data_IF_168617117256
#
_entry.id   IF_168617117256
#
_cell.length_a   1.000
_cell.length_b   1.000
_cell.length_c   1.000
_cell.angle_alpha   90.00
_cell.angle_beta   90.00
_cell.angle_gamma   90.00
#
_symmetry.space_group_name_H-M   'P 1'
#
loop_
_entity.id
_entity.type
_entity.pdbx_description
1 polymer ?
#
# COMPACT_ATOMS: atom_id res chain seq x y z
N UNK A 1 -8.61 -37.35 -24.16
CA UNK A 1 -8.12 -39.13 -24.08
C UNK A 1 -6.61 -39.09 -23.81
N UNK A 2 -5.30 -38.98 -24.70
CA UNK A 2 -3.97 -39.20 -24.02
C UNK A 2 -3.73 -38.92 -22.82
N UNK A 3 -3.68 -37.88 -22.20
CA UNK A 3 -3.56 -37.47 -21.23
C UNK A 3 -4.42 -38.04 -19.78
N UNK A 4 -5.61 -38.25 -19.99
CA UNK A 4 -6.95 -39.07 -19.19
C UNK A 4 -6.45 -40.14 -18.98
N UNK A 5 -6.15 -41.39 -20.22
CA UNK A 5 -5.18 -42.23 -19.89
C UNK A 5 -3.90 -42.73 -18.91
N UNK A 6 -3.23 -41.68 -19.10
CA UNK A 6 -2.00 -41.56 -18.65
C UNK A 6 -1.77 -41.09 -16.96
N UNK A 7 -2.98 -40.22 -16.92
CA UNK A 7 -3.30 -39.86 -15.18
C UNK A 7 -3.85 -41.34 -14.61
N UNK A 8 -4.66 -41.67 -15.25
CA UNK A 8 -5.59 -43.05 -15.26
C UNK A 8 -4.38 -44.24 -14.59
N UNK A 9 -3.39 -44.44 -14.95
CA UNK A 9 -2.15 -45.04 -15.12
C UNK A 9 -1.77 -45.33 -14.24
N UNK A 10 -1.36 -43.93 -13.61
CA UNK A 10 -0.54 -43.08 -12.91
C UNK A 10 -1.34 -43.40 -11.54
N UNK A 11 -2.36 -42.99 -11.33
CA UNK A 11 -3.51 -42.96 -9.90
C UNK A 11 -4.14 -44.46 -9.62
N UNK A 12 -4.00 -45.33 -10.82
CA UNK A 12 -4.43 -46.81 -10.38
C UNK A 12 -6.42 -47.00 -10.29
N UNK A 13 -6.85 -45.63 -10.73
CA UNK A 13 -8.35 -45.47 -10.62
C UNK A 13 -8.68 -44.86 -11.71
N UNK A 14 -9.94 -44.75 -12.23
CA UNK A 14 -10.99 -44.59 -12.77
C UNK A 14 -10.67 -42.88 -12.92
N UNK A 15 -10.87 -42.34 -14.05
CA UNK A 15 -10.84 -40.58 -13.48
C UNK A 15 -12.44 -40.25 -13.42
N UNK A 16 -12.37 -39.35 -11.92
CA UNK A 16 -13.82 -38.74 -11.64
C UNK A 16 -14.57 -38.44 -12.69
N UNK A 17 -15.73 -38.20 -12.86
CA UNK A 17 -16.69 -37.77 -13.87
C UNK A 17 -16.36 -36.31 -13.91
N UNK A 18 -16.50 -35.76 -14.93
CA UNK A 18 -16.05 -34.10 -15.47
C UNK A 18 -17.02 -33.36 -14.32
N UNK A 19 -16.57 -32.65 -13.09
CA UNK A 19 -17.66 -31.90 -12.73
C UNK A 19 -18.40 -31.31 -13.55
N UNK A 20 -19.78 -30.58 -13.02
CA UNK A 20 -20.83 -29.86 -13.92
C UNK A 20 -19.70 -28.56 -14.13
N UNK A 21 -19.71 -28.40 -15.45
CA UNK A 21 -19.32 -26.68 -15.68
C UNK A 21 -19.78 -25.72 -15.12
N UNK A 22 -18.90 -24.96 -14.74
CA UNK A 22 -18.86 -23.90 -13.92
C UNK A 22 -19.53 -23.22 -14.08
N UNK A 23 -20.98 -22.40 -13.46
CA UNK A 23 -21.17 -20.86 -14.37
C UNK A 23 -20.48 -20.08 -14.51
N UNK A 24 -20.38 -19.65 -16.08
CA UNK A 24 -19.31 -18.42 -16.52
C UNK A 24 -20.02 -17.50 -16.03
N UNK A 25 -19.34 -16.89 -14.58
CA UNK A 25 -19.25 -15.56 -14.25
C UNK A 25 -20.13 -14.54 -14.84
N UNK A 26 -21.01 -13.56 -14.95
CA UNK A 26 -21.31 -13.02 -16.31
C UNK A 26 -19.85 -11.87 -15.90
N UNK A 27 -19.39 -11.58 -17.31
CA UNK A 27 -18.92 -10.16 -16.82
C UNK A 27 -19.09 -8.98 -16.78
N UNK A 28 -18.19 -8.34 -15.37
CA UNK A 28 -18.64 -7.42 -14.11
C UNK A 28 -18.69 -6.04 -15.54
N UNK A 29 -19.45 -4.92 -15.53
CA UNK A 29 -19.51 -3.93 -15.82
C UNK A 29 -18.45 -2.74 -15.17
N UNK A 30 -18.69 -1.94 -15.78
CA UNK A 30 -17.45 -0.83 -15.36
C UNK A 30 -18.05 -0.18 -13.97
N UNK A 31 -19.90 0.05 -14.46
CA UNK A 31 -20.55 0.24 -13.19
C UNK A 31 -20.58 -0.23 -12.17
N UNK A 32 -20.45 -1.43 -11.85
CA UNK A 32 -21.00 -2.54 -10.98
C UNK A 32 -20.38 -2.25 -9.62
N UNK A 33 -18.89 -1.22 -10.14
CA UNK A 33 -18.26 -1.04 -8.77
C UNK A 33 -18.54 0.40 -8.27
N UNK A 34 -19.77 0.98 -8.73
CA UNK A 34 -20.51 2.16 -7.92
C UNK A 34 -21.52 1.86 -7.23
N UNK A 35 -22.07 0.70 -7.10
CA UNK A 35 -23.30 -0.36 -6.61
C UNK A 35 -22.82 -1.02 -5.07
N UNK A 36 -23.74 -0.77 -4.44
CA UNK A 36 -23.23 -1.27 -2.74
C UNK A 36 -23.04 -2.41 -3.38
N UNK A 37 -21.81 -3.17 -2.53
CA UNK A 37 -21.32 -2.70 -1.37
C UNK A 37 -19.71 -2.03 -2.26
N UNK A 38 -19.38 -2.24 -3.16
CA UNK A 38 -18.32 -1.82 -3.72
C UNK A 38 -18.02 -0.33 -3.98
N UNK A 39 -18.92 0.45 -3.93
CA UNK A 39 -19.05 2.16 -4.11
C UNK A 39 -18.43 2.78 -2.93
N UNK A 40 -18.81 2.23 -1.52
CA UNK A 40 -17.86 2.47 -0.15
C UNK A 40 -16.32 1.96 -0.66
N UNK A 41 -16.07 0.78 -1.29
CA UNK A 41 -15.02 -0.09 -1.04
C UNK A 41 -14.03 1.33 -2.29
N UNK A 42 -14.62 1.45 -3.31
CA UNK A 42 -13.84 1.88 -4.55
C UNK A 42 -13.70 3.21 -3.83
N UNK A 43 -14.70 4.14 -3.50
CA UNK A 43 -14.15 5.60 -2.24
C UNK A 43 -13.05 5.69 -0.88
N UNK A 44 -12.78 4.66 -0.59
CA UNK A 44 -12.33 4.08 0.42
C UNK A 44 -11.05 4.18 -0.20
N UNK A 45 -10.82 3.05 -1.35
CA UNK A 45 -9.46 3.10 -2.01
C UNK A 45 -8.81 3.99 -2.76
N UNK A 46 -10.02 5.37 -3.29
CA UNK A 46 -9.17 6.14 -4.26
C UNK A 46 -8.94 6.85 -2.74
N UNK A 47 -9.43 7.32 -1.94
CA UNK A 47 -8.58 8.35 -0.79
C UNK A 47 -7.55 7.86 -0.28
N UNK A 48 -7.77 6.17 0.14
CA UNK A 48 -6.39 6.16 0.17
C UNK A 48 -5.08 6.14 -0.60
N UNK A 49 -5.19 5.17 -1.87
CA UNK A 49 -4.41 6.21 -2.98
C UNK A 49 -4.11 7.17 -3.52
N UNK A 50 -4.72 8.52 -3.25
CA UNK A 50 -4.32 9.58 -3.29
C UNK A 50 -3.38 10.03 -2.35
N UNK A 51 -3.82 9.57 -0.75
CA UNK A 51 -3.20 10.67 0.07
C UNK A 51 -1.71 9.73 0.57
N UNK A 52 -2.04 8.50 0.15
CA UNK A 52 -0.92 7.17 0.62
C UNK A 52 0.65 7.57 -0.54
N UNK A 53 0.53 8.45 -1.47
CA UNK A 53 1.73 8.71 -2.20
C UNK A 53 1.90 9.93 -1.96
N UNK A 54 1.49 10.75 -0.55
CA UNK A 54 2.46 12.10 -0.20
C UNK A 54 2.97 11.03 0.81
N UNK A 55 2.54 10.31 1.59
CA UNK A 55 3.31 9.42 2.31
C UNK A 55 4.73 8.33 1.63
N UNK A 56 4.35 7.79 0.80
CA UNK A 56 5.05 7.28 0.06
C UNK A 56 6.47 7.99 -0.78
N UNK A 57 6.21 8.89 -1.57
CA UNK A 57 6.77 9.83 -2.41
C UNK A 57 7.26 10.84 -1.80
N UNK A 58 6.08 11.32 -1.03
CA UNK A 58 7.01 12.91 -0.52
C UNK A 58 7.94 12.45 0.57
N UNK A 59 8.20 11.24 1.55
CA UNK A 59 9.22 11.12 1.90
C UNK A 59 10.75 10.82 1.04
N UNK A 60 10.10 9.75 0.19
CA UNK A 60 11.51 9.02 -0.87
C UNK A 60 12.12 9.36 -1.31
N UNK A 61 11.24 10.59 -2.00
CA UNK A 61 12.02 11.69 -3.17
C UNK A 61 12.53 12.55 -2.57
N UNK A 62 12.52 13.29 -1.48
CA UNK A 62 12.80 14.34 -0.61
C UNK A 62 13.54 14.20 0.52
N UNK A 63 14.54 12.60 0.95
CA UNK A 63 15.05 12.51 2.18
C UNK A 63 15.97 13.41 2.33
N UNK A 64 17.34 13.63 0.99
CA UNK A 64 18.35 14.40 0.56
C UNK A 64 17.74 15.64 1.01
N UNK A 65 17.02 16.05 0.22
CA UNK A 65 16.65 17.47 0.26
C UNK A 65 16.26 17.67 1.94
N UNK A 66 15.53 17.29 2.48
CA UNK A 66 15.01 17.17 3.94
C UNK A 66 16.41 17.10 4.62
N UNK A 67 17.07 16.65 5.08
CA UNK A 67 18.78 16.31 5.49
C UNK A 67 19.17 17.57 5.18
N UNK A 68 19.69 17.99 4.37
CA UNK A 68 20.01 19.00 3.86
C UNK A 68 19.36 20.70 4.63
N UNK A 69 18.10 20.46 4.59
CA UNK A 69 17.57 21.63 4.92
C UNK A 69 17.32 21.17 6.49
N UNK A 70 17.96 20.42 7.20
CA UNK A 70 18.01 20.61 8.59
C UNK A 70 19.54 20.31 9.16
N UNK A 71 20.07 21.21 8.05
CA UNK A 71 21.44 21.44 8.10
C UNK A 71 22.70 20.19 7.86
N UNK A 72 22.35 19.06 7.69
CA UNK A 72 22.89 17.99 7.48
C UNK A 72 24.11 18.38 6.08
N UNK A 73 25.06 18.12 5.21
CA UNK A 73 25.87 18.13 4.25
C UNK A 73 25.28 17.91 3.01
N UNK A 74 25.59 18.07 2.16
CA UNK A 74 25.22 17.33 0.80
C UNK A 74 25.55 15.87 0.68
N UNK A 75 26.72 16.10 0.95
CA UNK A 75 27.52 14.77 0.74
C UNK A 75 27.27 13.30 1.74
N UNK A 76 27.05 14.07 3.45
CA UNK A 76 26.32 13.05 4.48
C UNK A 76 25.27 12.79 4.03
N UNK A 77 23.93 13.65 3.24
CA UNK A 77 22.97 13.42 3.47
C UNK A 77 22.41 12.38 2.29
N UNK A 78 23.15 12.56 1.42
CA UNK A 78 23.64 11.10 0.27
C UNK A 78 23.88 10.41 1.02
N UNK A 79 24.42 9.75 1.67
CA UNK A 79 25.09 8.51 1.95
C UNK A 79 24.11 8.08 3.49
N UNK A 80 23.20 8.92 4.04
CA UNK A 80 22.20 8.85 4.73
C UNK A 80 20.99 7.97 4.22
N UNK A 81 20.52 9.56 3.14
CA UNK A 81 19.45 8.55 1.91
C UNK A 81 19.73 7.28 1.54
N UNK A 82 21.02 6.84 0.91
CA UNK A 82 21.45 5.32 0.55
C UNK A 82 20.97 4.63 1.88
N UNK A 83 21.54 5.25 2.62
CA UNK A 83 21.18 3.38 3.74
C UNK A 83 19.95 3.49 4.08
N UNK A 84 19.11 4.27 3.94
CA UNK A 84 17.65 4.11 3.97
C UNK A 84 17.13 3.76 2.66
N UNK A 85 17.76 3.96 1.87
CA UNK A 85 16.94 3.66 0.54
C UNK A 85 17.50 2.17 0.39
N UNK A 86 18.35 1.33 1.29
CA UNK A 86 18.27 -0.10 1.41
C UNK A 86 17.45 -0.57 2.42
N UNK A 87 16.52 -0.44 2.88
CA UNK A 87 15.41 -0.71 3.74
C UNK A 87 14.33 -1.06 2.71
N UNK A 88 14.46 0.20 1.61
CA UNK A 88 12.84 -0.38 0.45
C UNK A 88 13.10 -1.36 0.06
N UNK A 89 13.48 -2.56 -0.11
CA UNK A 89 13.24 -3.82 -0.65
C UNK A 89 13.14 -4.75 1.05
N UNK A 90 13.40 -4.32 1.71
CA UNK A 90 13.36 -5.33 3.26
C UNK A 90 11.80 -5.18 3.25
N UNK A 91 11.36 -4.05 2.99
CA UNK A 91 10.16 -3.95 3.79
C UNK A 91 8.83 -5.27 2.88
N UNK A 92 8.75 -4.75 1.94
CA UNK A 92 7.84 -6.63 1.03
C UNK A 92 8.74 -7.51 1.76
N UNK A 93 9.58 -7.77 2.12
CA UNK A 93 10.28 -8.87 2.42
C UNK A 93 10.08 -9.59 4.22
N UNK A 94 9.62 -8.56 4.53
CA UNK A 94 8.68 -8.27 6.01
C UNK A 94 7.65 -8.47 5.89
N UNK A 95 6.90 -7.55 4.62
CA UNK A 95 5.29 -7.56 4.67
C UNK A 95 4.92 -9.42 4.22
N UNK A 96 5.94 -10.06 3.77
CA UNK A 96 5.31 -11.36 2.91
C UNK A 96 5.90 -12.04 3.88
N UNK A 97 6.88 -12.13 5.35
CA UNK A 97 6.70 -12.62 6.16
C UNK A 97 5.29 -12.61 6.98
N UNK A 98 4.89 -11.48 7.24
CA UNK A 98 3.59 -11.25 8.22
C UNK A 98 2.81 -11.25 7.44
N UNK A 99 2.05 -11.61 6.36
CA UNK A 99 1.13 -11.37 5.26
C UNK A 99 0.06 -12.82 5.95
N UNK A 100 0.54 -13.91 6.19
CA UNK A 100 -0.39 -14.95 6.47
C UNK A 100 -0.43 -14.90 8.24
N UNK A 101 -0.07 -14.40 8.69
CA UNK A 101 -0.11 -13.56 10.91
C UNK A 101 -1.17 -13.11 11.05
N UNK A 102 -1.07 -11.82 10.15
CA UNK A 102 -2.04 -10.43 10.51
C UNK A 102 -3.10 -10.45 9.32
N UNK A 103 -4.04 -9.75 9.75
CA UNK A 103 -5.12 -8.99 8.80
C UNK A 103 -4.39 -7.73 8.48
N UNK A 104 -4.29 -7.74 6.84
CA UNK A 104 -4.03 -6.78 6.02
C UNK A 104 -4.62 -5.20 6.39
N UNK A 105 -5.80 -4.91 6.73
CA UNK A 105 -6.46 -4.04 7.33
C UNK A 105 -5.74 -3.49 8.22
N UNK A 106 -5.28 -4.23 9.07
CA UNK A 106 -4.55 -3.70 10.42
C UNK A 106 -3.38 -3.46 10.60
N UNK A 107 -2.76 -4.20 9.28
CA UNK A 107 -1.05 -4.21 8.93
C UNK A 107 -0.95 -2.72 8.18
N UNK A 108 -2.21 -2.09 7.43
CA UNK A 108 -2.02 -0.75 6.74
C UNK A 108 -2.20 0.40 7.70
N UNK A 109 -2.99 -0.05 8.66
CA UNK A 109 -3.50 0.98 10.10
C UNK A 109 -2.14 1.11 10.54
N UNK A 110 -1.91 0.23 11.52
CA UNK A 110 -0.41 0.24 12.26
C UNK A 110 0.76 0.95 11.28
N UNK A 111 0.90 0.69 9.81
CA UNK A 111 2.04 1.38 9.30
C UNK A 111 2.23 2.72 8.99
N UNK A 112 0.81 2.70 8.64
CA UNK A 112 0.49 4.48 8.54
C UNK A 112 0.58 5.00 9.70
N UNK A 113 0.44 4.48 10.84
CA UNK A 113 0.76 5.22 12.19
C UNK A 113 2.03 5.44 12.53
N UNK A 114 3.30 4.13 12.16
CA UNK A 114 4.27 4.24 12.38
C UNK A 114 5.07 5.07 11.38
N UNK A 115 4.66 5.06 10.35
CA UNK A 115 4.73 6.07 9.53
C UNK A 115 5.11 7.29 9.60
N UNK A 116 3.58 7.60 10.06
CA UNK A 116 3.39 9.31 10.75
C UNK A 116 4.00 9.46 12.04
N UNK A 117 4.43 8.74 13.22
CA UNK A 117 5.37 8.75 14.23
C UNK A 117 6.86 8.92 13.92
N UNK A 118 6.91 8.15 12.87
CA UNK A 118 8.52 8.27 12.82
C UNK A 118 8.35 9.56 12.01
N UNK A 119 7.56 9.83 10.95
CA UNK A 119 8.36 11.33 10.79
C UNK A 119 7.97 12.71 11.33
N UNK A 120 6.87 12.21 12.13
CA UNK A 120 7.27 13.36 13.18
C UNK A 120 8.61 13.58 14.06
N UNK A 121 8.81 12.53 14.69
CA UNK A 121 10.39 12.37 15.38
C UNK A 121 11.12 12.39 14.13
N UNK A 122 11.32 12.32 13.07
CA UNK A 122 12.31 12.39 12.15
C UNK A 122 12.53 14.07 11.97
N UNK A 123 11.53 14.85 12.14
CA UNK A 123 11.63 16.37 11.75
C UNK A 123 12.38 17.24 12.94
N UNK A 124 12.16 16.82 14.15
CA UNK A 124 12.82 16.84 15.19
C UNK A 124 14.05 16.47 15.89
N UNK A 125 14.57 15.37 15.18
CA UNK A 125 15.67 14.43 14.78
C UNK A 125 16.62 15.34 14.82
N UNK A 126 18.10 15.24 15.57
CA UNK A 126 19.09 16.41 14.73
C UNK A 126 20.53 15.55 15.20
N UNK A 127 20.43 14.14 15.87
CA UNK A 127 21.50 13.30 16.09
C UNK A 127 21.89 12.24 15.09
N UNK A 128 22.37 11.74 13.93
CA UNK A 128 22.99 11.25 12.53
C UNK A 128 22.04 9.93 12.90
N UNK A 129 22.74 8.54 14.10
CA UNK A 129 22.08 7.65 14.39
C UNK A 129 20.28 7.49 14.42
N UNK A 130 19.89 8.79 14.64
CA UNK A 130 18.63 8.70 14.71
C UNK A 130 17.88 8.69 14.05
N UNK A 131 18.00 10.11 13.08
CA UNK A 131 17.89 10.17 11.56
C UNK A 131 17.75 8.92 11.14
N UNK A 132 18.74 8.58 10.77
CA UNK A 132 18.97 6.97 9.72
C UNK A 132 17.98 6.17 10.75
N UNK A 133 18.20 6.11 11.97
CA UNK A 133 16.99 4.92 11.68
C UNK A 133 15.63 5.33 11.84
N UNK A 134 15.28 6.75 12.33
CA UNK A 134 13.78 6.79 12.14
C UNK A 134 13.62 7.20 10.78
N UNK A 135 14.47 7.07 9.74
CA UNK A 135 14.25 7.17 7.70
C UNK A 135 14.20 5.59 7.87
N UNK A 136 14.56 5.17 7.81
CA UNK A 136 14.68 3.60 7.65
C UNK A 136 13.40 2.81 8.21
N UNK A 137 13.02 3.20 9.27
CA UNK A 137 11.62 2.88 10.06
C UNK A 137 10.54 3.45 9.32
N UNK A 138 10.50 4.12 8.59
CA UNK A 138 9.38 5.33 8.05
C UNK A 138 9.57 4.61 6.70
N UNK A 139 10.71 4.54 5.50
CA UNK A 139 10.66 3.70 4.50
C UNK A 139 9.95 1.85 4.68
N UNK A 140 10.66 1.58 5.75
CA UNK A 140 10.24 -0.15 5.89
C UNK A 140 8.29 0.06 6.11
N UNK A 141 7.97 1.25 7.41
CA UNK A 141 6.68 1.57 7.15
C UNK A 141 5.73 1.78 5.54
N UNK A 142 5.92 2.66 4.95
CA UNK A 142 5.39 2.93 4.18
C UNK A 142 5.72 1.75 3.03
N UNK A 143 6.93 1.26 2.68
CA UNK A 143 6.71 -0.20 1.97
C UNK A 143 6.30 -1.18 3.00
N UNK A 144 6.25 -1.91 3.45
CA UNK A 144 5.26 -2.83 4.00
C UNK A 144 3.90 -2.62 4.10
N UNK A 145 3.46 -1.36 4.40
CA UNK A 145 1.97 -0.57 3.76
C UNK A 145 1.72 -1.03 2.22
N UNK A 146 2.82 -0.47 1.60
CA UNK A 146 2.85 -0.94 0.32
C UNK A 146 2.23 -2.29 -0.55
N UNK A 147 2.92 -3.35 0.22
CA UNK A 147 2.94 -4.44 -0.19
C UNK A 147 1.24 -5.08 0.30
N UNK A 148 1.28 -4.75 1.86
CA UNK A 148 -0.04 -5.20 2.20
C UNK A 148 -1.41 -4.15 1.45
N UNK A 149 -1.15 -3.06 0.82
CA UNK A 149 -2.69 -2.43 0.52
C UNK A 149 -2.77 -3.28 -1.15
N UNK A 150 -1.58 -3.61 -1.76
CA UNK A 150 -1.70 -4.72 -3.03
C UNK A 150 -2.30 -5.54 -3.17
N UNK A 151 -2.27 -6.38 -1.89
CA UNK A 151 -2.86 -7.49 -1.77
C UNK A 151 -4.50 -7.07 -1.58
N UNK A 152 -4.39 -6.34 -0.13
CA UNK A 152 -5.85 -5.28 0.11
C UNK A 152 -7.02 -5.62 -1.05
N UNK A 153 -6.08 -4.53 -1.78
CA UNK A 153 -7.03 -4.01 -3.51
C UNK A 153 -7.69 -5.30 -4.01
N UNK A 154 -6.67 -6.12 -4.17
CA UNK A 154 -7.23 -7.43 -4.67
C UNK A 154 -8.36 -8.26 -4.38
N UNK A 155 -8.59 -7.66 -3.07
CA UNK A 155 -9.43 -8.86 -1.95
C UNK A 155 -10.64 -8.33 -1.79
N UNK A 156 -10.49 -7.04 -2.34
CA UNK A 156 -11.79 -6.02 -2.08
C UNK A 156 -12.98 -6.16 -2.97
N UNK A 157 -12.49 -6.61 -4.29
CA UNK A 157 -13.06 -6.12 -5.59
C UNK A 157 -13.70 -8.03 -5.98
N UNK A 158 -14.81 -8.68 -6.60
CA UNK A 158 -15.06 -9.75 -7.25
C UNK A 158 -13.96 -9.69 -8.75
N UNK A 159 -13.82 -11.32 -8.99
CA UNK A 159 -12.94 -11.49 -10.06
C UNK A 159 -13.62 -10.56 -11.17
N UNK A 160 -15.40 -10.71 -11.44
CA UNK A 160 -15.53 -10.30 -12.73
C UNK A 160 -15.40 -8.51 -12.55
N UNK A 161 -15.04 -7.58 -11.42
CA UNK A 161 -14.67 -6.42 -12.24
C UNK A 161 -13.33 -6.09 -11.29
N UNK A 162 -12.86 -7.00 -10.63
CA UNK A 162 -11.56 -6.76 -10.04
C UNK A 162 -10.29 -5.90 -10.72
N UNK A 163 -9.73 -6.46 -12.07
CA UNK A 163 -8.77 -5.36 -12.94
C UNK A 163 -9.33 -4.38 -13.02
N UNK A 164 -10.72 -3.69 -13.54
CA UNK A 164 -11.35 -2.32 -13.78
C UNK A 164 -11.35 -1.36 -12.46
N UNK A 165 -11.81 -1.95 -11.29
CA UNK A 165 -11.80 -1.53 -10.11
C UNK A 165 -10.56 -0.61 -9.90
N UNK A 166 -9.30 -2.06 -9.63
CA UNK A 166 -8.20 -2.32 -8.89
C UNK A 166 -7.28 -0.96 -10.28
N UNK A 167 -7.48 -0.98 -11.15
CA UNK A 167 -6.99 0.11 -12.15
C UNK A 167 -7.76 1.28 -12.02
N UNK A 168 -8.80 1.23 -12.14
CA UNK A 168 -9.04 2.94 -11.48
C UNK A 168 -8.96 3.15 -10.76
N UNK A 169 -8.56 2.90 -9.05
CA UNK A 169 -8.30 3.52 -7.97
C UNK A 169 -6.81 3.74 -8.41
N UNK A 170 -6.07 2.42 -8.59
CA UNK A 170 -4.40 2.73 -8.75
C UNK A 170 -4.22 4.33 -9.69
N UNK A 171 -4.88 4.22 -10.54
CA UNK A 171 -4.90 5.54 -11.90
C UNK A 171 -4.77 6.56 -10.50
N UNK A 172 -5.90 7.16 -10.01
CA UNK A 172 -5.73 7.84 -8.98
C UNK A 172 -4.20 8.61 -7.91
N UNK A 173 -3.68 7.08 -7.93
CA UNK A 173 -2.42 7.02 -7.19
C UNK A 173 -1.53 7.72 -8.01
N UNK A 174 -1.26 7.43 -9.64
CA UNK A 174 -0.50 7.95 -10.06
C UNK A 174 -0.53 9.31 -10.70
N UNK A 175 -2.23 10.06 -10.87
CA UNK A 175 -2.57 10.92 -10.45
C UNK A 175 -1.82 12.30 -9.43
N UNK A 176 -2.78 11.37 -8.25
CA UNK A 176 -1.48 12.18 -7.21
C UNK A 176 -0.53 12.38 -6.99
N UNK A 177 0.17 11.11 -7.14
CA UNK A 177 2.09 11.41 -7.10
C UNK A 177 2.65 12.48 -8.05
N UNK A 178 1.71 12.99 -9.21
CA UNK A 178 2.49 14.55 -10.13
C UNK A 178 2.24 15.74 -9.07
N UNK A 179 1.32 15.88 -8.14
CA UNK A 179 0.93 17.11 -7.60
C UNK A 179 1.56 16.72 -6.53
N UNK A 180 2.14 15.54 -5.94
CA UNK A 180 2.33 15.04 -4.34
C UNK A 180 4.11 15.91 -4.26
N UNK A 181 4.87 16.05 -5.31
CA UNK A 181 5.81 16.95 -5.07
C UNK A 181 5.83 18.20 -5.29
N UNK A 182 5.15 18.78 -6.33
CA UNK A 182 4.74 20.28 -5.72
C UNK A 182 4.04 20.68 -4.46
N UNK A 183 3.43 19.97 -3.80
CA UNK A 183 2.63 20.47 -2.72
C UNK A 183 3.89 20.03 -1.86
N UNK A 184 4.69 18.99 -1.80
CA UNK A 184 5.82 18.93 -0.67
C UNK A 184 6.62 20.46 -0.85
N UNK A 185 7.18 20.80 -2.24
CA UNK A 185 8.01 21.81 -2.62
C UNK A 185 7.59 22.91 -1.91
N UNK A 186 6.00 23.42 -2.46
CA UNK A 186 5.47 24.43 -1.54
C UNK A 186 5.29 24.61 0.03
N UNK A 187 4.78 23.11 0.79
CA UNK A 187 5.02 23.33 1.82
C UNK A 187 6.35 23.59 2.47
N UNK A 188 7.50 22.65 1.96
CA UNK A 188 8.52 22.91 2.19
C UNK A 188 9.44 24.71 1.92
N UNK A 189 8.65 25.11 0.70
CA UNK A 189 9.22 26.77 1.19
C UNK A 189 8.38 27.61 2.13
N UNK A 190 7.49 27.36 2.59
CA UNK A 190 6.47 28.41 2.82
C UNK A 190 6.43 27.95 4.65
N UNK A 191 6.59 26.62 4.91
CA UNK A 191 6.79 26.03 6.51
C UNK A 191 7.62 25.42 6.88
N UNK A 192 8.81 25.02 5.87
CA UNK A 192 10.05 24.47 6.49
C UNK A 192 10.00 22.66 6.20
N UNK A 193 11.17 22.29 6.66
CA UNK A 193 10.59 20.54 7.24
C UNK A 193 9.78 20.46 8.15
N UNK A 194 9.66 20.84 9.17
CA UNK A 194 8.89 20.53 10.04
C UNK A 194 6.85 20.48 9.38
N UNK A 195 6.85 21.88 8.47
CA UNK A 195 5.59 21.52 7.94
C UNK A 195 5.53 20.55 6.83
N UNK A 196 6.66 20.01 6.48
CA UNK A 196 6.55 18.52 5.48
C UNK A 196 6.25 17.52 6.04
N UNK A 197 6.60 17.30 7.19
CA UNK A 197 6.48 16.22 8.27
C UNK A 197 4.67 16.72 8.96
N UNK A 198 4.36 17.13 9.17
CA UNK A 198 3.08 17.90 9.31
C UNK A 198 2.04 17.22 8.45
N UNK A 199 2.70 17.79 7.19
CA UNK A 199 1.22 17.56 6.22
C UNK A 199 1.94 15.64 5.63
N UNK A 200 2.60 15.61 5.71
CA UNK A 200 2.52 13.91 5.69
C UNK A 200 2.14 13.26 6.82
N UNK A 201 2.04 13.53 8.20
CA UNK A 201 1.29 13.16 8.74
C UNK A 201 0.09 13.44 8.80
N UNK A 202 -0.57 14.52 8.62
CA UNK A 202 -1.86 13.94 8.02
C UNK A 202 -2.48 13.68 7.12
N UNK A 203 -1.39 13.52 6.36
CA UNK A 203 -2.31 12.49 4.92
C UNK A 203 -1.81 10.90 4.90
N UNK A 204 -1.07 10.72 6.35
CA UNK A 204 -1.07 9.25 6.77
C UNK A 204 -2.27 9.48 7.79
N UNK A 205 -2.85 10.39 8.62
CA UNK A 205 -3.97 9.99 9.04
C UNK A 205 -4.88 9.50 8.75
N UNK A 206 -4.90 10.57 7.65
CA UNK A 206 -6.32 10.11 6.15
C UNK A 206 -5.91 8.75 6.06
N UNK A 207 -5.08 8.09 5.48
CA UNK A 207 -4.99 7.26 5.38
C UNK A 207 -5.61 5.93 6.05
N UNK A 208 -4.55 6.33 7.27
CA UNK A 208 -5.30 5.12 8.58
C UNK A 208 -6.93 5.45 9.07
N UNK A 209 -7.67 6.78 8.94
CA UNK A 209 -8.93 6.51 9.10
C UNK A 209 -9.65 5.97 7.87
N UNK A 210 -9.31 6.09 6.45
CA UNK A 210 -10.08 6.12 5.89
C UNK A 210 -10.12 4.42 5.68
N UNK A 211 -9.06 3.36 5.82
CA UNK A 211 -9.03 2.56 5.82
C UNK A 211 -9.65 1.58 7.21
N UNK A 212 -9.22 2.42 8.45
CA UNK A 212 -9.76 2.02 9.87
C UNK A 212 -11.38 2.35 10.15
N UNK A 213 -12.24 3.32 9.41
CA UNK A 213 -13.53 3.09 9.74
C UNK A 213 -14.21 2.42 8.74
N UNK A 214 -13.56 2.76 6.95
CA UNK A 214 -14.48 1.88 6.00
C UNK A 214 -14.18 0.61 5.66
N UNK A 215 -12.64 0.37 6.08
CA UNK A 215 -12.16 -0.86 5.46
C UNK A 215 -13.10 -2.43 5.95
N UNK A 216 -13.77 -3.24 5.13
CA UNK A 216 -13.82 -4.39 5.61
C UNK A 216 -12.56 -5.19 6.62
N UNK A 217 -12.79 -6.42 7.15
CA UNK A 217 -11.70 -6.97 7.56
C UNK A 217 -11.43 -8.73 6.44
N UNK A 218 -10.70 -8.56 5.82
CA UNK A 218 -10.34 -9.79 4.26
C UNK A 218 -9.63 -11.09 4.59
N UNK A 219 -9.60 -11.05 6.33
CA UNK A 219 -8.67 -12.41 6.76
C UNK A 219 -9.59 -13.52 6.63
N UNK A 220 -9.67 -14.74 6.46
CA UNK A 220 -10.01 -16.39 6.54
C UNK A 220 -11.23 -15.59 6.13
N UNK A 221 -11.68 -14.64 4.83
CA UNK A 221 -13.02 -14.84 4.28
C UNK A 221 -13.02 -15.24 2.88
N UNK A 222 -13.83 -15.89 2.19
CA UNK A 222 -13.89 -16.70 0.98
C UNK A 222 -14.17 -15.51 -0.06
N UNK A 223 -13.15 -15.17 -0.83
CA UNK A 223 -13.58 -14.15 -1.79
C UNK A 223 -14.26 -13.97 -2.39
N UNK A 224 -15.43 -15.00 -2.73
CA UNK A 224 -16.81 -14.80 -3.09
C UNK A 224 -17.90 -14.56 -1.78
N UNK A 225 -17.72 -15.34 -0.74
CA UNK A 225 -18.10 -14.66 0.48
C UNK A 225 -17.91 -12.66 0.75
N UNK A 226 -16.48 -12.59 0.40
CA UNK A 226 -16.47 -10.70 0.64
C UNK A 226 -16.69 -9.98 -0.98
N UNK A 227 -17.49 -10.74 -1.62
CA UNK A 227 -17.75 -10.40 -3.45
C UNK A 227 -19.18 -10.73 -3.40
N UNK A 228 -19.61 -11.15 -2.18
CA UNK A 228 -21.10 -11.36 -2.49
C UNK A 228 -21.69 -9.61 -1.76
#
# INVERSE_FOLDING_TARGET
AALEAKVEAEYGRPLPPPAPAEPIAPRGRFADMWVPPYRRRTVMMTIFNVFQTVGFYGFANWVPTLLIKQGITVTTSLMYSSVIALAAPIGPLIGLAIADRFERKTVIVAMAGAAMIAGLLFSHASAAWLLVALGVCLTLANNIMSYSFHAYQAELFPTAIRARAVGFVYSWSRFSAIFTSFAIAAVLKGFGTPGVFVFIAGAMAIVMASIGLMGPRTKGVALEAISR
#
